data_IF_630430013861
#
_entry.id   IF_630430013861
#
_cell.length_a   1.000
_cell.length_b   1.000
_cell.length_c   1.000
_cell.angle_alpha   90.00
_cell.angle_beta   90.00
_cell.angle_gamma   90.00
#
_symmetry.space_group_name_H-M   'P 1'
#
loop_
_entity.id
_entity.type
_entity.pdbx_description
1 polymer ?
#
# COMPACT_ATOMS: atom_id res chain seq x y z
N UNK A 1 4.85 15.00 11.34
CA UNK A 1 3.92 14.74 11.42
C UNK A 1 2.77 15.22 11.92
N UNK A 2 1.28 15.17 10.98
CA UNK A 2 0.75 16.50 11.48
C UNK A 2 -0.57 16.03 12.63
N UNK A 3 -0.30 14.98 12.64
CA UNK A 3 -1.25 14.22 13.78
C UNK A 3 -0.86 13.29 14.82
N UNK A 4 -1.75 12.72 16.25
CA UNK A 4 -0.79 12.24 17.20
C UNK A 4 -0.91 10.55 16.42
N UNK A 5 0.24 9.88 17.03
CA UNK A 5 -0.17 8.42 16.49
C UNK A 5 -1.16 7.50 16.71
N UNK A 6 -2.10 8.42 18.23
CA UNK A 6 -3.12 7.87 18.54
C UNK A 6 -4.58 8.33 17.47
N UNK A 7 -4.06 9.01 17.05
CA UNK A 7 -5.68 9.63 15.90
C UNK A 7 -5.00 8.68 14.35
N UNK A 8 -4.04 8.43 14.22
CA UNK A 8 -3.74 7.52 13.01
C UNK A 8 -3.96 6.19 13.33
N UNK A 9 -3.52 5.57 14.24
CA UNK A 9 -4.69 4.17 14.91
C UNK A 9 -6.25 4.09 14.95
N UNK A 10 -6.74 5.49 15.13
CA UNK A 10 -8.24 5.55 14.98
C UNK A 10 -8.88 4.99 13.56
N UNK A 11 -8.35 5.68 12.90
CA UNK A 11 -8.19 6.25 11.62
C UNK A 11 -8.10 4.71 11.18
N UNK A 12 -7.07 4.01 11.24
CA UNK A 12 -6.65 2.72 10.80
C UNK A 12 -7.87 1.18 11.41
N UNK A 13 -8.45 1.66 12.74
CA UNK A 13 -9.62 1.05 13.34
C UNK A 13 -11.17 1.00 12.81
N UNK A 14 -10.99 2.58 11.87
CA UNK A 14 -12.43 2.80 11.01
C UNK A 14 -12.10 2.09 10.14
N UNK A 15 -11.02 2.10 8.91
CA UNK A 15 -10.69 1.45 7.59
C UNK A 15 -10.49 0.09 7.62
N UNK A 16 -10.18 -0.84 8.91
CA UNK A 16 -10.28 -1.74 9.30
C UNK A 16 -12.15 -2.36 9.20
N UNK A 17 -12.49 -1.65 10.12
CA UNK A 17 -14.13 -1.99 10.42
C UNK A 17 -15.06 -2.13 9.27
N UNK A 18 -14.70 -0.94 8.75
CA UNK A 18 -15.39 -0.88 7.13
C UNK A 18 -14.77 -1.82 6.03
N UNK A 19 -13.53 -2.73 6.13
CA UNK A 19 -13.17 -3.71 5.29
C UNK A 19 -13.80 -4.62 6.08
N UNK A 20 -13.98 -4.96 7.23
CA UNK A 20 -14.71 -6.06 7.60
C UNK A 20 -16.13 -6.28 7.18
N UNK A 21 -16.92 -5.29 7.53
CA UNK A 21 -18.17 -5.16 6.65
C UNK A 21 -18.17 -5.30 5.06
N UNK A 22 -17.43 -4.85 4.59
CA UNK A 22 -17.26 -5.20 3.20
C UNK A 22 -16.61 -6.55 2.92
N UNK A 23 -16.31 -7.23 3.81
CA UNK A 23 -15.75 -8.86 3.43
C UNK A 23 -14.01 -8.71 2.90
N UNK A 24 -13.50 -7.22 2.71
CA UNK A 24 -12.36 -6.96 2.51
C UNK A 24 -11.70 -7.70 3.71
N UNK A 25 -10.28 -8.38 3.17
CA UNK A 25 -8.84 -8.74 4.00
C UNK A 25 -7.90 -7.99 3.87
N UNK A 26 -7.50 -7.97 2.97
CA UNK A 26 -6.19 -6.59 2.38
C UNK A 26 -6.57 -6.15 1.68
N UNK A 27 -6.66 -4.12 1.74
CA UNK A 27 -6.63 -2.99 0.91
C UNK A 27 -5.31 -2.30 0.55
N UNK A 28 -5.21 -2.38 -0.54
CA UNK A 28 -4.22 -1.76 -1.32
C UNK A 28 -4.27 -0.47 -2.01
N UNK A 29 -4.12 0.76 -1.28
CA UNK A 29 -4.37 2.34 -1.17
C UNK A 29 -3.60 3.13 -2.40
N UNK A 30 -3.56 3.39 -3.07
CA UNK A 30 -2.86 4.16 -3.86
C UNK A 30 -2.90 5.77 -4.00
N UNK A 31 -4.70 6.23 -3.73
CA UNK A 31 -4.61 7.25 -3.63
C UNK A 31 -3.76 7.97 -2.62
N UNK A 32 -3.45 9.35 -3.07
CA UNK A 32 -2.53 9.86 -2.28
C UNK A 32 -2.79 10.81 -0.95
N UNK A 33 -4.54 11.12 -0.93
CA UNK A 33 -5.20 11.55 0.12
C UNK A 33 -5.56 10.69 1.16
N UNK A 34 -5.66 9.30 0.83
CA UNK A 34 -5.87 8.13 1.66
C UNK A 34 -4.71 7.89 2.00
N UNK A 35 -3.30 7.42 1.21
CA UNK A 35 -2.58 7.40 2.32
C UNK A 35 -1.70 8.04 3.16
N UNK A 36 -2.01 9.51 2.49
CA UNK A 36 -1.68 10.30 3.63
C UNK A 36 -2.43 10.42 5.01
N UNK A 37 -3.99 10.06 5.00
CA UNK A 37 -4.87 10.01 5.83
C UNK A 37 -4.27 8.62 6.71
N UNK A 38 -3.86 7.28 6.03
CA UNK A 38 -4.00 6.64 7.16
C UNK A 38 -2.12 6.37 7.78
N UNK A 39 -1.34 6.83 7.07
CA UNK A 39 0.37 7.11 7.34
C UNK A 39 0.77 8.20 7.53
N UNK A 40 0.26 9.19 7.42
CA UNK A 40 0.85 10.68 6.95
C UNK A 40 1.68 11.15 6.10
N UNK A 41 1.85 9.79 5.13
CA UNK A 41 2.35 10.48 3.92
C UNK A 41 2.25 10.93 2.86
N UNK A 42 2.67 12.58 2.38
CA UNK A 42 2.38 13.11 1.81
C UNK A 42 3.52 13.49 1.18
N UNK A 43 4.54 12.59 0.33
CA UNK A 43 5.52 13.20 -0.39
C UNK A 43 4.82 13.47 -2.20
N UNK A 44 5.96 14.16 -2.58
CA UNK A 44 5.60 14.63 -4.38
C UNK A 44 5.45 13.20 -5.09
N UNK A 45 6.00 11.90 -4.82
CA UNK A 45 6.41 10.66 -5.62
C UNK A 45 4.83 10.01 -6.05
N UNK A 46 4.06 10.64 -5.69
CA UNK A 46 2.89 10.42 -6.14
C UNK A 46 2.54 9.63 -7.84
N UNK A 47 3.45 10.31 -8.57
CA UNK A 47 3.89 9.86 -10.14
C UNK A 47 4.18 8.60 -10.30
N UNK A 48 4.98 8.28 -9.31
CA UNK A 48 5.21 6.66 -9.29
C UNK A 48 4.91 5.83 -8.61
N UNK A 49 4.99 4.16 -9.14
CA UNK A 49 3.45 3.28 -8.05
C UNK A 49 4.51 3.49 -6.68
N UNK A 50 3.14 3.66 -5.86
CA UNK A 50 3.27 3.37 -4.17
C UNK A 50 1.91 3.34 -3.92
N UNK A 51 1.98 2.46 -2.53
CA UNK A 51 0.85 2.14 -2.28
C UNK A 51 0.93 2.34 -0.89
N UNK A 52 0.02 2.43 0.27
CA UNK A 52 -0.40 1.83 1.65
C UNK A 52 -0.71 0.32 1.74
N UNK A 53 -0.87 -0.55 2.17
CA UNK A 53 -1.19 -2.13 2.47
C UNK A 53 -2.14 -2.15 4.02
N UNK A 54 -3.26 -2.21 3.71
CA UNK A 54 -3.73 -2.56 5.17
C UNK A 54 -4.24 -3.94 5.47
N UNK A 55 -4.15 -4.87 6.12
CA UNK A 55 -4.31 -5.71 6.54
C UNK A 55 -5.33 -6.00 7.72
N UNK A 56 -6.54 -6.65 7.31
CA UNK A 56 -8.09 -5.88 8.41
C UNK A 56 -7.68 -6.55 10.13
N UNK A 57 -6.49 -7.06 10.39
CA UNK A 57 -6.12 -6.93 11.95
C UNK A 57 -5.03 -6.87 11.87
N UNK A 58 -4.20 -6.10 10.68
CA UNK A 58 -2.98 -5.47 11.52
C UNK A 58 -3.05 -4.29 12.56
N UNK A 59 -1.67 -4.29 13.18
CA UNK A 59 -1.61 -2.84 14.36
C UNK A 59 -1.05 -1.39 13.80
N UNK A 60 -0.63 -2.20 12.48
CA UNK A 60 0.34 -0.74 11.41
C UNK A 60 -0.28 -1.06 10.09
N UNK A 61 -0.31 -0.44 9.06
CA UNK A 61 -0.08 -0.65 7.76
C UNK A 61 1.39 -0.69 7.40
N UNK A 62 1.66 -1.16 6.01
CA UNK A 62 2.82 -0.71 5.28
C UNK A 62 2.68 -0.19 3.97
N UNK A 63 3.93 0.87 4.21
CA UNK A 63 4.09 1.69 3.06
C UNK A 63 5.15 0.93 2.27
N UNK A 64 4.82 1.07 1.05
CA UNK A 64 5.12 0.48 0.40
C UNK A 64 5.91 1.67 -0.73
N UNK A 65 7.08 1.72 -0.87
CA UNK A 65 7.46 3.15 -1.86
C UNK A 65 8.73 2.68 -2.44
N UNK A 66 9.41 3.64 -3.55
CA UNK A 66 10.34 3.47 -4.43
C UNK A 66 11.42 3.85 -3.32
N UNK A 67 13.03 3.23 -3.54
CA UNK A 67 14.23 3.87 -2.97
C UNK A 67 14.34 4.75 -2.61
N UNK A 68 14.20 5.71 -3.88
CA UNK A 68 14.39 7.17 -3.95
C UNK A 68 13.81 8.01 -2.58
N UNK A 69 12.12 7.17 -2.37
CA UNK A 69 11.80 8.25 -1.60
C UNK A 69 11.08 7.82 0.08
N UNK A 70 12.65 6.51 0.54
CA UNK A 70 12.00 6.06 1.68
C UNK A 70 12.84 6.76 2.51
N UNK A 71 13.42 7.65 2.59
CA UNK A 71 13.67 8.89 3.62
C UNK A 71 12.30 9.41 4.12
N UNK A 72 11.43 9.69 3.28
CA UNK A 72 10.61 10.94 3.46
C UNK A 72 9.40 9.92 4.03
N UNK A 73 8.95 8.47 3.71
CA UNK A 73 8.23 7.86 4.46
C UNK A 73 8.69 7.48 5.36
N UNK A 74 10.58 7.25 6.23
CA UNK A 74 10.44 7.42 7.58
C UNK A 74 10.27 8.79 8.09
N UNK A 75 10.70 9.94 8.02
CA UNK A 75 10.05 11.07 8.45
C UNK A 75 8.95 11.76 8.82
N UNK A 76 8.23 11.48 7.62
CA UNK A 76 6.59 11.59 7.24
C UNK A 76 5.43 10.94 7.89
N UNK A 77 5.82 9.45 8.77
CA UNK A 77 4.94 8.27 8.27
C UNK A 77 5.08 8.35 10.22
N UNK A 78 4.42 7.51 10.77
CA UNK A 78 4.58 6.63 12.38
C UNK A 78 4.73 5.91 12.37
N UNK A 79 4.65 5.43 11.33
CA UNK A 79 4.98 3.80 11.31
C UNK A 79 6.26 3.23 11.56
N UNK A 80 6.48 2.11 12.55
CA UNK A 80 7.73 1.74 12.54
C UNK A 80 8.76 1.33 11.18
N UNK A 81 9.90 1.68 11.18
CA UNK A 81 11.26 1.69 10.10
C UNK A 81 10.25 0.13 9.18
N UNK A 82 10.59 -1.08 9.96
CA UNK A 82 9.96 -2.32 9.11
C UNK A 82 8.44 -2.16 8.61
N UNK A 83 7.49 -1.52 8.62
CA UNK A 83 6.65 -1.52 8.30
C UNK A 83 6.68 -0.31 6.47
N UNK A 84 7.84 0.23 6.13
CA UNK A 84 7.96 1.03 5.29
C UNK A 84 8.79 -0.09 4.28
N UNK A 85 8.18 -0.51 3.47
CA UNK A 85 8.63 -1.54 2.72
C UNK A 85 9.66 -0.62 1.20
N UNK A 86 10.39 -1.24 0.46
CA UNK A 86 10.91 -0.70 -0.56
C UNK A 86 11.37 -1.08 -1.55
N UNK A 87 11.21 -0.77 -2.45
CA UNK A 87 11.12 -1.68 -4.16
C UNK A 87 12.02 -1.18 -4.59
N UNK A 88 12.82 -1.37 -5.80
CA UNK A 88 14.00 -1.63 -6.16
C UNK A 88 13.67 -0.13 -7.31
N UNK A 89 14.11 1.08 -8.16
CA UNK A 89 14.43 1.34 -8.84
C UNK A 89 14.56 0.47 -10.19
N UNK A 90 15.14 -0.24 -10.64
CA UNK A 90 14.84 -1.23 -11.73
C UNK A 90 13.54 -1.10 -12.14
N UNK A 91 12.00 -1.89 -11.21
CA UNK A 91 11.06 -1.62 -11.73
C UNK A 91 10.64 -0.40 -12.40
N UNK A 92 10.94 0.34 -12.25
CA UNK A 92 10.36 1.96 -12.92
C UNK A 92 10.20 2.06 -14.43
N UNK A 93 9.60 2.20 -15.32
CA UNK A 93 9.33 2.59 -16.40
C UNK A 93 10.40 1.12 -17.35
N UNK A 94 10.49 0.32 -17.28
CA UNK A 94 11.16 -1.27 -17.44
C UNK A 94 10.17 -2.35 -17.69
N UNK A 95 8.96 -1.94 -18.57
CA UNK A 95 8.48 -3.04 -19.13
C UNK A 95 8.93 -4.24 -19.62
N UNK A 96 8.86 -5.30 -19.33
CA UNK A 96 7.33 -6.03 -18.87
C UNK A 96 7.43 -5.82 -17.16
N UNK A 97 8.40 -5.66 -16.80
CA UNK A 97 8.87 -5.34 -14.68
C UNK A 97 8.08 -4.16 -14.52
N UNK A 98 7.11 -4.36 -13.26
CA UNK A 98 6.43 -3.08 -12.81
C UNK A 98 7.17 -3.51 -11.04
N UNK A 99 6.34 -2.13 -10.19
CA UNK A 99 7.07 -1.91 -9.19
C UNK A 99 5.62 -3.12 -7.68
N UNK A 100 4.50 -3.46 -9.03
CA UNK A 100 3.30 -4.62 -8.63
C UNK A 100 4.27 -6.04 -8.34
N UNK A 101 5.35 -6.26 -9.02
CA UNK A 101 6.21 -7.51 -9.04
C UNK A 101 6.53 -8.04 -7.38
N UNK A 102 7.31 -6.89 -6.97
CA UNK A 102 7.59 -7.16 -5.54
C UNK A 102 6.31 -7.02 -5.03
N UNK A 103 5.78 -6.25 -5.12
CA UNK A 103 4.43 -6.02 -4.54
C UNK A 103 3.91 -7.47 -3.85
N UNK A 104 3.80 -8.01 -5.24
CA UNK A 104 3.06 -9.81 -5.46
C UNK A 104 3.60 -10.60 -4.25
N UNK A 105 5.16 -9.94 -4.63
CA UNK A 105 6.14 -11.04 -3.77
C UNK A 105 5.86 -10.79 -2.30
N UNK A 106 5.56 -10.02 -1.84
CA UNK A 106 5.44 -9.03 -0.60
C UNK A 106 3.83 -9.73 0.07
N UNK A 107 3.15 -9.67 -0.55
CA UNK A 107 1.91 -10.24 -0.04
C UNK A 107 2.09 -11.79 -0.34
N UNK A 108 2.81 -12.70 -1.16
CA UNK A 108 2.73 -14.17 -1.04
C UNK A 108 3.79 -14.52 0.10
N UNK A 109 5.26 -13.87 0.32
CA UNK A 109 5.69 -13.87 1.61
C UNK A 109 4.83 -13.67 2.76
N UNK A 110 3.91 -13.03 3.38
CA UNK A 110 2.53 -12.99 4.31
C UNK A 110 2.02 -13.77 4.27
N UNK A 111 1.93 -15.06 3.12
CA UNK A 111 0.65 -15.65 2.49
C UNK A 111 -0.54 -15.13 2.79
N UNK A 112 -0.56 -14.14 1.82
CA UNK A 112 -2.16 -13.09 1.89
C UNK A 112 -2.55 -13.50 0.24
N UNK A 113 -1.99 -14.16 -0.09
CA UNK A 113 -2.51 -14.23 -1.73
C UNK A 113 -3.28 -15.14 -1.66
N UNK A 114 -4.39 -15.25 -1.23
CA UNK A 114 -5.59 -15.72 -1.17
C UNK A 114 -6.68 -14.91 -0.37
N UNK A 115 -6.12 -13.81 -0.02
CA UNK A 115 -7.08 -13.03 0.62
C UNK A 115 -7.94 -12.49 -0.36
N UNK A 116 -9.06 -11.88 0.33
CA UNK A 116 -9.97 -10.52 -0.57
C UNK A 116 -9.66 -9.67 -0.48
N UNK A 117 -8.66 -9.01 -1.67
CA UNK A 117 -8.39 -7.91 -1.56
C UNK A 117 -9.14 -6.43 -2.58
N UNK A 118 -8.88 -5.55 -1.83
CA UNK A 118 -9.90 -4.23 -2.36
C UNK A 118 -8.60 -3.54 -2.60
N UNK A 119 -8.85 -2.99 -3.53
CA UNK A 119 -8.43 -1.62 -4.89
C UNK A 119 -9.13 -0.77 -5.34
N UNK A 120 -8.38 0.35 -5.17
CA UNK A 120 -8.97 1.92 -5.61
C UNK A 120 -9.39 1.63 -6.90
N UNK A 121 -10.22 1.05 -7.85
CA UNK A 121 -10.41 1.43 -9.68
C UNK A 121 -10.25 2.66 -9.96
N UNK A 122 -11.15 3.62 -8.89
CA UNK A 122 -11.13 4.98 -9.33
C UNK A 122 -10.17 6.07 -9.38
N UNK A 123 -8.93 5.68 -9.09
CA UNK A 123 -7.90 6.44 -8.41
C UNK A 123 -7.02 6.39 -9.65
N UNK A 124 -6.80 8.17 -9.87
CA UNK A 124 -5.65 8.16 -10.98
C UNK A 124 -3.98 7.28 -10.91
N UNK A 125 -4.40 6.87 -9.95
CA UNK A 125 -2.81 6.52 -9.76
C UNK A 125 -2.79 4.88 -9.94
N UNK A 126 -4.38 4.40 -9.63
CA UNK A 126 -4.22 2.98 -9.76
C UNK A 126 -4.49 2.60 -11.60
N UNK A 127 -3.57 1.96 -12.20
CA UNK A 127 -3.43 1.94 -13.75
C UNK A 127 -3.94 0.45 -14.07
N UNK A 128 -4.61 0.06 -14.92
CA UNK A 128 -5.12 -0.55 -15.73
C UNK A 128 -4.17 -1.80 -15.72
N UNK A 129 -2.97 -1.64 -16.16
CA UNK A 129 -1.71 -2.60 -15.71
C UNK A 129 -1.56 -2.59 -13.92
N UNK A 130 -1.61 -2.41 -13.18
CA UNK A 130 -1.57 -2.68 -11.90
C UNK A 130 -2.45 -3.60 -11.53
N UNK A 131 -4.15 -3.24 -12.16
CA UNK A 131 -5.46 -4.51 -12.13
C UNK A 131 -4.52 -6.05 -12.69
N UNK A 132 -3.89 -5.79 -13.70
CA UNK A 132 -3.42 -6.88 -14.49
C UNK A 132 -2.61 -7.85 -13.95
N UNK A 133 -1.36 -7.30 -13.24
CA UNK A 133 -0.39 -7.55 -12.70
C UNK A 133 -0.92 -8.38 -11.30
N UNK A 134 -1.72 -7.85 -10.72
CA UNK A 134 -2.85 -7.98 -9.15
C UNK A 134 -3.58 -9.83 -9.88
N UNK A 135 -4.29 -9.90 -10.79
CA UNK A 135 -4.43 -10.67 -11.70
C UNK A 135 -4.05 -11.84 -12.18
N UNK A 136 -2.88 -11.39 -12.35
CA UNK A 136 -1.96 -12.45 -13.03
C UNK A 136 -1.00 -13.32 -12.14
N UNK A 137 -0.72 -12.40 -10.50
CA UNK A 137 0.03 -12.80 -9.61
C UNK A 137 -0.58 -13.42 -8.55
N UNK A 138 -1.65 -12.82 -8.41
CA UNK A 138 -2.88 -13.28 -7.48
C UNK A 138 -4.01 -14.16 -7.73
N UNK A 139 -3.91 -14.88 -8.51
CA UNK A 139 -4.90 -15.49 -9.24
C UNK A 139 -5.97 -15.90 -8.41
N UNK A 140 -5.90 -16.75 -6.91
CA UNK A 140 -6.91 -17.08 -6.28
C UNK A 140 -7.48 -15.42 -4.92
N UNK A 141 -6.57 -14.70 -5.13
CA UNK A 141 -7.24 -13.40 -4.40
C UNK A 141 -8.42 -12.83 -4.45
#
# INVERSE_FOLDING_TARGET
MLFSKEEYKNRLKKVQKSMQEKGIELLISQDTNNMNYLTGYDAWSFYYTQCVIVHVNAEEPLCFVRAQDAGGAYIKTYLKRENIIIYEEKYIHTWPMHPYDPLIELIKKNKWEKLNIGVEMDSHYFTAYCYEKLKQGLPNA
#
